data_IF_260055254321
#
_entry.id   IF_260055254321
#
_cell.length_a   1.000
_cell.length_b   1.000
_cell.length_c   1.000
_cell.angle_alpha   90.00
_cell.angle_beta   90.00
_cell.angle_gamma   90.00
#
_symmetry.space_group_name_H-M   'P 1'
#
loop_
_entity.id
_entity.type
_entity.pdbx_description
1 polymer ?
#
# COMPACT_ATOMS: atom_id res chain seq x y z
N UNK A 1 -5.58 11.62 7.50
CA UNK A 1 -4.29 11.12 7.14
C UNK A 1 -3.10 11.20 7.46
N UNK A 2 -3.01 13.24 7.50
CA UNK A 2 -1.83 13.62 8.25
C UNK A 2 -1.68 12.99 9.91
N UNK A 3 -2.74 12.84 10.44
CA UNK A 3 -2.77 12.42 12.19
C UNK A 3 -2.50 11.31 12.42
N UNK A 4 -2.82 10.10 11.35
CA UNK A 4 -2.68 8.75 11.62
C UNK A 4 -0.94 8.80 11.15
N UNK A 5 -0.52 9.07 10.08
CA UNK A 5 0.99 9.27 9.73
C UNK A 5 2.19 9.52 10.72
N UNK A 6 1.28 10.49 11.28
CA UNK A 6 2.57 11.11 12.88
C UNK A 6 2.05 10.23 14.01
N UNK A 7 1.26 9.33 13.81
CA UNK A 7 0.97 8.18 14.99
C UNK A 7 1.26 7.53 15.16
N UNK A 8 1.73 6.96 14.06
CA UNK A 8 1.73 5.02 13.52
C UNK A 8 3.45 5.36 12.64
N UNK A 9 4.96 4.80 13.40
CA UNK A 9 5.78 4.98 12.61
C UNK A 9 5.35 3.15 11.87
N UNK A 10 5.29 2.85 10.39
CA UNK A 10 5.21 2.25 9.97
C UNK A 10 6.72 1.22 9.66
N UNK A 11 7.98 1.81 10.17
CA UNK A 11 9.31 1.01 10.26
C UNK A 11 9.25 -0.28 10.66
N UNK A 12 8.20 -0.95 11.15
CA UNK A 12 8.45 -2.15 12.26
C UNK A 12 7.80 -3.06 11.25
N UNK A 13 7.47 -2.84 9.91
CA UNK A 13 7.16 -3.85 9.18
C UNK A 13 7.51 -4.72 8.22
N UNK A 14 9.24 -3.63 7.95
CA UNK A 14 10.02 -4.20 7.53
C UNK A 14 10.55 -5.56 8.26
N UNK A 15 11.28 -5.26 9.20
CA UNK A 15 11.30 -6.76 9.78
C UNK A 15 10.66 -8.03 10.05
N UNK A 16 9.05 -7.92 9.69
CA UNK A 16 8.38 -8.65 9.84
C UNK A 16 8.19 -9.78 8.74
N UNK A 17 7.91 -8.73 7.66
CA UNK A 17 7.88 -9.34 6.36
C UNK A 17 9.48 -9.50 5.61
N UNK A 18 10.97 -9.14 6.12
CA UNK A 18 12.15 -9.44 5.61
C UNK A 18 12.17 -10.89 4.92
N UNK A 19 11.67 -11.61 5.40
CA UNK A 19 11.39 -13.05 5.07
C UNK A 19 10.97 -13.50 3.62
N UNK A 20 9.71 -12.71 3.53
CA UNK A 20 8.91 -12.96 2.24
C UNK A 20 9.19 -12.01 0.78
N UNK A 21 10.95 -11.08 1.44
CA UNK A 21 11.07 -9.96 0.33
C UNK A 21 12.41 -10.72 -0.17
N UNK A 22 12.43 -11.66 -1.74
CA UNK A 22 13.85 -11.31 -1.68
C UNK A 22 14.73 -10.13 -2.12
N UNK A 23 15.75 -10.03 -2.30
CA UNK A 23 16.60 -8.78 -2.54
C UNK A 23 17.11 -8.91 -4.50
N UNK A 24 16.74 -10.33 -4.64
CA UNK A 24 17.41 -10.57 -6.30
C UNK A 24 15.56 -10.96 -7.12
N UNK A 25 16.34 -10.16 -7.74
CA UNK A 25 14.84 -10.43 -9.04
C UNK A 25 13.69 -9.15 -9.37
N UNK A 26 12.53 -9.52 -9.53
CA UNK A 26 11.58 -8.42 -9.82
C UNK A 26 11.31 -7.38 -9.29
N UNK A 27 11.57 -5.92 -8.35
CA UNK A 27 11.13 -5.69 -7.15
C UNK A 27 9.54 -5.82 -7.26
N UNK A 28 9.37 -6.06 -6.03
CA UNK A 28 7.97 -6.33 -5.65
C UNK A 28 7.50 -4.76 -4.63
N UNK A 29 6.14 -4.76 -4.79
CA UNK A 29 6.09 -3.23 -4.22
C UNK A 29 6.49 -3.05 -2.93
N UNK A 30 6.65 -2.37 -2.26
CA UNK A 30 7.02 -1.81 -0.60
C UNK A 30 5.78 -2.46 -0.20
N UNK A 31 6.45 -3.24 0.90
CA UNK A 31 5.53 -3.75 1.77
C UNK A 31 4.60 -2.89 2.87
N UNK A 32 5.22 -1.67 3.31
CA UNK A 32 4.60 -0.56 4.19
C UNK A 32 3.87 -0.02 3.30
N UNK A 33 3.87 0.46 1.39
CA UNK A 33 2.57 0.85 0.49
C UNK A 33 1.64 -0.15 0.71
N UNK A 34 1.56 -1.62 0.52
CA UNK A 34 0.96 -2.46 0.30
C UNK A 34 -0.15 -2.16 1.77
N UNK A 35 0.78 -2.38 3.05
CA UNK A 35 0.03 -2.43 4.07
C UNK A 35 -0.83 -1.01 4.20
N UNK A 36 -0.78 0.07 3.56
CA UNK A 36 -0.61 1.10 4.08
C UNK A 36 -2.20 1.18 2.96
N UNK A 37 -2.33 0.50 2.05
CA UNK A 37 -3.26 0.61 1.10
C UNK A 37 -4.50 -0.44 1.48
N UNK A 38 -4.20 -1.36 2.02
CA UNK A 38 -5.18 -2.48 3.13
C UNK A 38 -5.93 -1.87 4.06
N UNK A 39 -4.90 -0.92 4.87
CA UNK A 39 -5.38 -0.13 5.83
C UNK A 39 -6.51 1.11 5.32
N UNK A 40 -6.23 1.95 4.39
CA UNK A 40 -7.11 2.88 3.36
C UNK A 40 -8.17 2.06 3.48
N UNK A 41 -8.31 1.03 2.72
CA UNK A 41 -8.88 0.30 2.71
C UNK A 41 -10.04 -0.17 3.67
N UNK A 42 -9.25 -0.72 4.60
CA UNK A 42 -10.19 -0.96 6.03
C UNK A 42 -10.87 -0.16 6.55
N UNK A 43 -9.79 0.69 7.04
CA UNK A 43 -10.41 2.20 7.46
C UNK A 43 -11.84 3.09 7.09
N UNK A 44 -11.78 3.04 5.78
CA UNK A 44 -12.79 3.75 4.75
C UNK A 44 -13.95 3.28 4.40
N UNK A 45 -13.84 1.86 4.90
CA UNK A 45 -14.71 0.82 4.73
C UNK A 45 -15.07 0.11 2.81
N UNK A 46 -13.72 0.67 1.98
CA UNK A 46 -13.89 0.31 0.69
C UNK A 46 -13.73 -0.89 0.37
N UNK A 47 -14.47 -1.81 0.10
CA UNK A 47 -15.21 -3.25 -0.39
C UNK A 47 -14.09 -3.74 -1.30
N UNK A 48 -14.17 -2.83 -1.99
CA UNK A 48 -13.80 -3.03 -3.47
C UNK A 48 -11.91 -2.52 -3.81
N UNK A 49 -11.00 -3.77 -4.31
CA UNK A 49 -9.49 -3.03 -4.24
C UNK A 49 -9.08 -2.81 -5.38
N UNK A 50 -10.22 -2.80 -6.44
CA UNK A 50 -10.19 -2.18 -7.59
C UNK A 50 -10.71 -0.38 -7.19
N UNK A 51 -11.22 -0.06 -6.43
CA UNK A 51 -11.97 0.89 -5.85
C UNK A 51 -11.38 1.83 -4.99
N UNK A 52 -10.36 1.22 -4.26
CA UNK A 52 -9.36 1.53 -3.55
C UNK A 52 -8.40 2.51 -4.45
N UNK A 53 -8.06 1.92 -5.33
CA UNK A 53 -6.76 2.19 -6.55
C UNK A 53 -7.38 3.38 -7.29
N UNK A 54 -8.81 3.21 -7.72
CA UNK A 54 -9.19 4.55 -8.71
C UNK A 54 -9.86 5.52 -7.06
N UNK A 55 -9.91 5.29 -6.10
CA UNK A 55 -9.57 6.75 -5.35
C UNK A 55 -8.30 7.13 -4.66
N UNK A 56 -7.21 6.14 -4.48
CA UNK A 56 -5.84 6.08 -4.60
C UNK A 56 -5.66 7.45 -5.67
N UNK A 57 -5.43 7.08 -6.92
CA UNK A 57 -5.69 7.64 -8.29
C UNK A 57 -5.89 8.94 -7.91
N UNK A 58 -7.03 9.21 -7.21
CA UNK A 58 -8.05 10.58 -7.38
C UNK A 58 -8.20 11.24 -6.40
N UNK A 59 -7.57 11.09 -4.82
CA UNK A 59 -7.57 11.38 -3.83
C UNK A 59 -5.96 11.87 -3.85
N UNK A 60 -5.75 12.56 -3.45
CA UNK A 60 -4.34 13.29 -3.03
C UNK A 60 -4.11 13.06 -1.78
N UNK A 61 -4.97 12.73 -0.87
CA UNK A 61 -4.76 12.59 0.85
C UNK A 61 -4.12 11.08 0.91
N UNK A 62 -4.74 10.40 -0.43
CA UNK A 62 -4.01 9.19 -0.07
C UNK A 62 -3.09 8.93 -0.79
N UNK A 63 -2.84 9.26 -1.58
CA UNK A 63 -1.35 9.28 -2.39
C UNK A 63 -0.20 9.90 -1.08
N UNK A 64 -0.72 11.10 -0.72
CA UNK A 64 0.71 11.80 0.31
C UNK A 64 0.97 10.43 1.33
N UNK A 65 -0.15 10.04 1.91
CA UNK A 65 0.05 8.94 3.13
C UNK A 65 0.56 7.34 2.38
N UNK A 66 0.73 7.52 0.96
CA UNK A 66 1.28 6.25 0.77
C UNK A 66 2.89 6.73 0.38
N UNK A 67 3.01 8.07 0.56
CA UNK A 67 4.49 8.62 -0.33
C UNK A 67 4.21 8.97 -1.42
N UNK A 68 3.57 8.40 -2.55
CA UNK A 68 3.19 8.89 -3.63
C UNK A 68 3.48 10.31 -4.29
N UNK A 69 4.02 10.65 -4.97
CA UNK A 69 4.12 12.23 -5.77
C UNK A 69 3.21 12.43 -6.84
N UNK A 70 2.48 13.44 -7.59
CA UNK A 70 1.69 13.30 -8.51
C UNK A 70 2.02 12.57 -9.88
N UNK A 71 3.24 12.36 -10.14
CA UNK A 71 3.72 11.64 -11.34
C UNK A 71 3.79 10.21 -10.99
N UNK A 72 3.61 9.80 -9.47
CA UNK A 72 4.37 8.69 -9.31
C UNK A 72 3.26 7.62 -9.52
N UNK A 73 2.88 6.51 -10.40
CA UNK A 73 2.40 5.29 -10.58
C UNK A 73 1.87 4.90 -9.55
N UNK A 74 0.69 4.69 -9.68
CA UNK A 74 -0.12 3.54 -8.13
C UNK A 74 0.11 2.51 -9.00
N UNK A 75 0.60 1.68 -8.14
CA UNK A 75 0.10 0.04 -8.54
C UNK A 75 -0.73 -0.64 -9.19
N UNK A 76 -0.80 -1.06 -9.91
CA UNK A 76 -2.47 -1.96 -10.51
C UNK A 76 -2.87 -2.77 -9.73
N UNK A 77 -3.99 -2.92 -9.76
CA UNK A 77 -4.92 -3.62 -9.00
C UNK A 77 -4.74 -5.50 -8.58
N UNK A 78 -4.36 -5.71 -10.06
CA UNK A 78 -3.94 -7.13 -9.81
C UNK A 78 -2.61 -7.27 -9.11
N UNK A 79 -1.87 -6.50 -9.40
CA UNK A 79 -0.28 -6.68 -8.27
C UNK A 79 -0.89 -6.65 -6.76
N UNK A 80 -1.65 -6.01 -6.07
CA UNK A 80 -2.16 -5.78 -4.61
C UNK A 80 -3.21 -6.79 -4.61
N UNK A 81 -3.99 -7.81 -5.50
CA UNK A 81 -4.52 -8.70 -5.10
C UNK A 81 -4.06 -10.43 -5.44
N UNK A 82 -2.75 -9.82 -5.99
CA UNK A 82 -2.09 -11.18 -6.31
C UNK A 82 -1.06 -11.49 -4.70
N UNK A 83 -1.12 -10.19 -4.24
CA UNK A 83 0.09 -10.21 -2.90
C UNK A 83 -1.24 -10.50 -1.23
N UNK A 84 -2.44 -10.30 -1.62
CA UNK A 84 -3.13 -10.64 -1.06
C UNK A 84 -4.42 -12.24 -1.14
N UNK A 85 -3.85 -12.78 -2.28
CA UNK A 85 -4.25 -14.31 -2.53
C UNK A 85 -3.63 -15.01 -2.43
N UNK A 86 -1.91 -14.90 -2.65
CA UNK A 86 -0.53 -15.44 -2.23
C UNK A 86 -0.25 -14.73 -1.11
N UNK A 87 -0.91 -15.37 0.26
CA UNK A 87 -0.40 -14.58 1.42
C UNK A 87 1.11 -14.41 1.73
N UNK A 88 1.51 -13.82 1.12
CA UNK A 88 2.99 -13.59 0.83
C UNK A 88 3.76 -15.06 -0.01
#
# INVERSE_FOLDING_TARGET
>A
MRKLETAIDFSFIYPLVEHLYSPNGRPSIDPVVLFKMAFIQYVFGIRSMRQTIKEIETNMAYRWFLGFGFHTEVPHFSTFGKNYVRRF
#
